data_IF_246783184764
#
_entry.id   IF_246783184764
#
_cell.length_a   1.000
_cell.length_b   1.000
_cell.length_c   1.000
_cell.angle_alpha   90.00
_cell.angle_beta   90.00
_cell.angle_gamma   90.00
#
_symmetry.space_group_name_H-M   'P 1'
#
loop_
_entity.id
_entity.type
_entity.pdbx_description
1 polymer ?
#
# COMPACT_ATOMS: atom_id res chain seq x y z
N UNK A 1 -2.21 -15.78 -3.47
CA UNK A 1 -2.47 -14.38 -2.77
C UNK A 1 -0.55 -13.82 -3.15
N UNK A 2 -1.25 -12.75 -3.08
CA UNK A 2 0.17 -12.17 -3.49
C UNK A 2 0.86 -11.07 -2.20
N UNK A 3 2.54 -11.38 -2.53
CA UNK A 3 3.40 -11.07 -1.03
C UNK A 3 3.90 -9.52 -1.48
N UNK A 4 3.96 -9.07 -2.67
CA UNK A 4 4.47 -7.71 -2.94
C UNK A 4 3.42 -6.53 -3.35
N UNK A 5 3.26 -5.48 -3.54
CA UNK A 5 2.10 -4.79 -4.44
C UNK A 5 2.80 -5.05 -6.08
N UNK A 6 4.21 -5.28 -6.14
CA UNK A 6 4.56 -5.88 -7.57
C UNK A 6 3.80 -6.93 -7.94
N UNK A 7 3.72 -7.74 -7.41
CA UNK A 7 2.83 -9.19 -7.55
C UNK A 7 1.29 -9.24 -7.39
N UNK A 8 0.93 -8.15 -6.59
CA UNK A 8 -0.80 -7.68 -6.75
C UNK A 8 -0.83 -7.20 -8.44
N UNK A 9 -0.10 -6.15 -8.78
CA UNK A 9 0.10 -5.70 -10.01
C UNK A 9 -0.09 -6.62 -11.18
N UNK A 10 1.12 -7.80 -11.17
CA UNK A 10 0.93 -8.61 -12.24
C UNK A 10 0.03 -9.41 -11.75
N UNK A 11 -0.69 -9.84 -10.70
CA UNK A 11 -1.91 -10.26 -10.77
C UNK A 11 -3.38 -10.09 -11.58
N UNK A 12 -3.25 -8.34 -11.16
CA UNK A 12 -3.85 -7.94 -11.78
C UNK A 12 -4.15 -7.63 -12.96
N UNK A 13 -3.02 -7.38 -13.21
CA UNK A 13 -3.04 -7.57 -15.23
C UNK A 13 -3.53 -9.15 -15.42
N UNK A 14 -3.00 -10.17 -14.93
CA UNK A 14 -3.11 -11.81 -15.21
C UNK A 14 -4.55 -11.98 -15.16
N UNK A 15 -5.61 -11.35 -14.08
CA UNK A 15 -6.91 -11.38 -14.02
C UNK A 15 -7.48 -10.57 -14.74
N UNK A 16 -7.40 -9.61 -14.86
CA UNK A 16 -8.29 -8.24 -15.39
C UNK A 16 -8.17 -7.39 -16.20
N UNK A 17 -7.04 -7.39 -16.85
CA UNK A 17 -6.44 -6.27 -17.70
C UNK A 17 -5.85 -7.29 -18.71
N UNK A 18 -5.17 -8.12 -19.12
CA UNK A 18 -4.16 -9.14 -20.17
C UNK A 18 -4.55 -10.32 -19.95
N UNK A 19 -5.95 -10.87 -20.73
CA UNK A 19 -5.95 -12.03 -20.98
C UNK A 19 -4.46 -12.66 -21.67
N UNK A 20 -4.38 -14.09 -21.25
CA UNK A 20 -3.59 -14.59 -21.80
C UNK A 20 -3.27 -14.79 -23.39
N UNK A 21 -4.56 -14.98 -23.45
CA UNK A 21 -4.75 -14.65 -25.59
C UNK A 21 -4.52 -13.54 -26.27
N UNK A 22 -4.14 -12.54 -25.40
CA UNK A 22 -3.89 -10.97 -25.79
C UNK A 22 -2.37 -11.13 -26.07
N UNK A 23 -2.43 -10.85 -27.50
CA UNK A 23 -0.94 -10.64 -28.16
C UNK A 23 -0.36 -9.16 -28.08
N UNK A 24 0.22 -8.94 -26.87
CA UNK A 24 0.29 -7.63 -26.42
C UNK A 24 2.39 -7.70 -26.93
N UNK A 25 2.40 -6.95 -27.70
CA UNK A 25 3.82 -6.66 -28.29
C UNK A 25 5.30 -6.64 -27.28
N UNK A 26 5.85 -7.29 -26.32
CA UNK A 26 6.60 -7.23 -25.93
C UNK A 26 8.22 -7.95 -26.05
N UNK A 27 8.89 -7.37 -26.00
CA UNK A 27 10.79 -7.93 -25.80
C UNK A 27 11.30 -7.49 -24.38
N UNK A 28 12.28 -8.23 -23.99
CA UNK A 28 13.28 -7.76 -23.08
C UNK A 28 14.62 -7.35 -22.86
N UNK A 29 14.99 -6.23 -22.15
CA UNK A 29 16.35 -5.65 -22.09
C UNK A 29 17.47 -6.77 -21.87
N UNK A 30 18.50 -6.81 -22.92
CA UNK A 30 19.23 -7.73 -23.38
C UNK A 30 20.56 -7.18 -22.17
N UNK A 31 20.67 -5.50 -21.89
CA UNK A 31 21.45 -5.10 -21.02
C UNK A 31 20.95 -4.30 -19.69
N UNK A 32 21.31 -3.88 -19.08
CA UNK A 32 20.62 -3.29 -17.53
C UNK A 32 20.95 -1.81 -18.30
N UNK A 33 19.48 -1.16 -17.96
CA UNK A 33 19.70 0.59 -17.85
C UNK A 33 20.75 0.60 -16.76
N UNK A 34 22.15 1.59 -16.58
CA UNK A 34 22.72 1.38 -15.40
C UNK A 34 22.58 3.06 -14.51
N UNK A 35 22.41 4.16 -15.43
CA UNK A 35 22.19 4.82 -14.59
C UNK A 35 20.84 5.62 -15.51
N UNK A 36 20.41 6.48 -14.53
CA UNK A 36 19.41 7.61 -15.01
C UNK A 36 19.07 8.55 -16.32
N UNK A 37 20.34 8.98 -16.79
CA UNK A 37 20.88 9.22 -17.54
C UNK A 37 21.40 8.71 -19.33
N UNK A 38 21.64 7.29 -18.98
CA UNK A 38 21.49 6.24 -20.47
C UNK A 38 19.85 6.41 -21.20
N UNK A 39 20.42 7.14 -22.29
CA UNK A 39 19.07 7.03 -23.31
C UNK A 39 18.75 6.13 -24.23
N UNK A 40 20.31 4.63 -24.71
CA UNK A 40 20.34 3.97 -25.37
C UNK A 40 20.48 2.98 -24.35
N UNK A 41 19.02 1.59 -25.31
CA UNK A 41 19.14 0.57 -24.42
C UNK A 41 18.92 -0.66 -25.34
N UNK A 42 19.39 -1.86 -25.48
CA UNK A 42 19.44 -2.83 -26.51
C UNK A 42 17.98 -4.28 -26.45
N UNK A 43 17.01 -4.76 -27.41
CA UNK A 43 16.07 -5.37 -26.93
C UNK A 43 16.47 -6.65 -27.29
N UNK A 44 15.76 -7.74 -27.16
CA UNK A 44 16.04 -9.33 -27.39
C UNK A 44 15.69 -8.97 -29.11
N UNK A 45 16.86 -9.84 -29.75
CA UNK A 45 16.18 -10.17 -31.02
C UNK A 45 14.94 -11.34 -31.12
N UNK A 46 14.76 -10.95 -32.34
CA UNK A 46 13.66 -11.83 -32.84
C UNK A 46 12.21 -11.64 -31.69
N UNK A 47 12.35 -11.12 -30.44
CA UNK A 47 11.07 -11.16 -29.99
C UNK A 47 9.81 -10.00 -30.71
N UNK A 48 10.81 -9.14 -31.33
CA UNK A 48 9.65 -7.84 -32.08
C UNK A 48 9.47 -8.38 -34.00
N UNK A 49 8.48 -8.83 -34.04
CA UNK A 49 8.40 -8.26 -35.46
C UNK A 49 8.77 -6.97 -36.29
N UNK A 50 8.81 -7.17 -37.80
CA UNK A 50 8.85 -6.42 -38.88
C UNK A 50 7.48 -5.03 -38.46
N UNK A 51 6.55 -5.30 -37.75
CA UNK A 51 5.48 -4.59 -37.86
C UNK A 51 5.75 -3.52 -36.68
N UNK A 52 6.04 -4.64 -35.51
CA UNK A 52 6.67 -3.88 -34.21
C UNK A 52 7.74 -3.09 -33.80
N UNK A 53 8.89 -2.98 -34.75
CA UNK A 53 10.14 -2.79 -35.47
C UNK A 53 9.37 -1.17 -35.77
N UNK A 54 8.71 -1.03 -36.98
CA UNK A 54 7.72 0.03 -37.52
C UNK A 54 6.92 0.32 -36.14
N UNK A 55 6.40 0.01 -35.45
CA UNK A 55 5.36 0.32 -34.34
C UNK A 55 6.53 1.31 -33.11
N UNK A 56 7.56 0.96 -33.54
CA UNK A 56 9.14 1.99 -32.12
C UNK A 56 9.18 3.40 -33.08
N UNK A 57 8.82 3.47 -33.85
CA UNK A 57 9.53 4.45 -34.83
C UNK A 57 9.71 5.69 -33.78
N UNK A 58 9.73 7.01 -34.21
CA UNK A 58 10.10 8.51 -33.26
C UNK A 58 8.47 8.84 -32.84
N UNK A 59 8.23 8.77 -31.48
CA UNK A 59 6.98 9.25 -30.88
C UNK A 59 6.55 8.05 -30.21
N UNK A 60 6.85 7.10 -30.52
CA UNK A 60 6.19 5.99 -29.42
C UNK A 60 6.56 5.75 -28.42
N UNK A 61 5.15 5.24 -27.42
CA UNK A 61 5.45 5.12 -25.86
C UNK A 61 6.26 4.03 -25.91
N UNK A 62 7.04 3.26 -25.38
CA UNK A 62 7.28 2.59 -24.50
C UNK A 62 7.35 2.19 -22.88
N UNK A 63 6.92 1.16 -22.24
CA UNK A 63 7.29 0.85 -20.95
C UNK A 63 7.91 -0.28 -20.40
N UNK A 64 9.00 0.55 -19.59
CA UNK A 64 9.63 -0.52 -18.58
C UNK A 64 9.58 -0.56 -17.33
N UNK A 65 8.69 -1.48 -16.88
CA UNK A 65 8.27 -1.10 -15.22
C UNK A 65 7.37 -0.05 -15.17
N UNK A 66 7.84 0.69 -14.17
CA UNK A 66 7.09 1.71 -13.92
C UNK A 66 7.32 3.13 -14.48
N UNK A 67 8.45 3.02 -15.57
CA UNK A 67 8.76 4.22 -16.34
C UNK A 67 8.14 4.30 -17.95
N UNK A 68 7.69 5.22 -17.97
CA UNK A 68 7.34 5.73 -19.70
C UNK A 68 8.79 6.81 -20.66
N UNK A 69 8.47 6.23 -21.50
CA UNK A 69 9.95 6.52 -22.20
C UNK A 69 9.21 7.06 -23.67
N UNK A 70 9.77 7.90 -24.37
CA UNK A 70 9.37 8.16 -25.94
C UNK A 70 10.61 7.54 -26.65
N UNK A 71 10.08 6.62 -27.94
CA UNK A 71 10.99 6.33 -28.82
C UNK A 71 11.54 7.58 -29.43
N UNK A 72 12.60 7.51 -29.81
CA UNK A 72 13.45 8.47 -30.24
C UNK A 72 13.63 8.55 -32.20
N UNK A 73 14.79 7.10 -32.20
CA UNK A 73 15.01 6.54 -32.82
C UNK A 73 15.30 4.65 -32.93
N UNK A 74 15.20 4.21 -33.72
CA UNK A 74 15.81 2.60 -33.56
C UNK A 74 16.74 2.27 -34.80
N UNK A 75 17.28 1.19 -34.07
CA UNK A 75 18.30 0.83 -34.82
C UNK A 75 18.64 -0.61 -35.15
N UNK A 76 17.87 -1.33 -36.28
CA UNK A 76 17.16 -2.85 -36.36
C UNK A 76 18.64 -3.39 -36.14
N UNK A 77 19.83 -2.78 -36.87
CA UNK A 77 20.66 -4.09 -37.16
C UNK A 77 21.67 -4.32 -35.71
N UNK A 78 21.71 -3.32 -34.66
CA UNK A 78 22.38 -3.46 -33.43
C UNK A 78 21.01 -3.69 -32.22
N UNK A 79 19.78 -4.15 -32.90
CA UNK A 79 18.63 -4.10 -32.12
C UNK A 79 18.74 -2.70 -30.78
N UNK A 80 19.16 -1.82 -31.18
CA UNK A 80 19.51 -0.51 -29.88
C UNK A 80 17.88 0.07 -30.50
N UNK A 81 17.19 0.62 -29.13
CA UNK A 81 16.43 2.18 -29.23
C UNK A 81 16.90 3.12 -28.29
N UNK A 82 16.77 4.16 -28.86
CA UNK A 82 17.15 5.30 -28.44
C UNK A 82 15.78 5.76 -28.08
N UNK A 83 15.80 6.52 -26.53
CA UNK A 83 14.81 6.64 -26.02
C UNK A 83 15.36 8.14 -25.16
N UNK A 84 13.66 9.06 -25.29
CA UNK A 84 13.17 10.23 -24.21
C UNK A 84 13.12 9.56 -22.81
N UNK A 85 13.54 9.68 -21.66
CA UNK A 85 13.17 9.36 -20.25
C UNK A 85 12.33 9.87 -19.41
N UNK A 86 11.57 9.40 -18.73
CA UNK A 86 10.73 10.16 -17.35
C UNK A 86 9.57 11.04 -18.13
N UNK A 87 8.83 10.29 -19.44
CA UNK A 87 7.45 10.54 -20.07
C UNK A 87 6.27 10.73 -19.41
N UNK A 88 5.66 11.72 -19.27
CA UNK A 88 4.48 11.54 -18.59
C UNK A 88 4.34 11.51 -17.17
N UNK A 89 5.59 12.13 -16.50
CA UNK A 89 5.42 12.68 -15.67
C UNK A 89 5.78 11.34 -14.52
N UNK A 90 6.21 10.39 -15.52
CA UNK A 90 7.47 9.20 -14.91
C UNK A 90 8.52 9.62 -14.38
N UNK A 91 9.35 8.86 -13.54
CA UNK A 91 11.12 9.22 -13.40
C UNK A 91 11.74 8.67 -13.83
N UNK A 92 12.53 8.61 -14.65
CA UNK A 92 14.01 8.11 -15.09
C UNK A 92 14.60 7.31 -13.77
N UNK A 93 14.64 5.76 -13.88
CA UNK A 93 15.04 4.65 -13.28
C UNK A 93 15.72 3.95 -13.48
N UNK A 94 16.66 3.81 -12.77
CA UNK A 94 17.57 1.96 -13.59
C UNK A 94 16.78 1.21 -13.58
N UNK A 95 17.26 0.08 -14.70
CA UNK A 95 16.15 -0.94 -15.58
C UNK A 95 17.16 -2.25 -14.90
N UNK A 96 16.77 -3.85 -14.75
CA UNK A 96 17.58 -4.69 -14.90
C UNK A 96 18.01 -5.31 -16.26
N UNK A 97 18.93 -5.83 -16.21
CA UNK A 97 18.71 -7.06 -17.46
C UNK A 97 17.57 -7.54 -17.13
N UNK A 98 16.93 -7.98 -18.51
CA UNK A 98 15.54 -9.29 -18.24
C UNK A 98 14.16 -8.43 -18.32
N UNK A 99 14.60 -6.89 -17.93
CA UNK A 99 12.98 -6.04 -17.80
C UNK A 99 12.28 -6.04 -18.70
N UNK A 100 10.89 -6.45 -19.04
CA UNK A 100 10.07 -6.09 -20.06
C UNK A 100 9.65 -5.00 -20.56
N UNK A 101 10.17 -4.77 -21.75
CA UNK A 101 9.90 -3.75 -22.63
C UNK A 101 8.28 -3.74 -23.39
N UNK A 102 7.30 -2.80 -22.97
CA UNK A 102 5.87 -2.93 -23.81
C UNK A 102 6.29 -1.55 -24.69
N UNK A 103 5.92 -2.29 -25.96
CA UNK A 103 4.98 -0.85 -26.70
C UNK A 103 3.71 -0.72 -26.85
N UNK A 104 3.27 0.99 -26.97
CA UNK A 104 2.11 1.26 -26.71
C UNK A 104 1.41 0.75 -25.68
N UNK A 105 1.25 0.59 -24.52
CA UNK A 105 0.46 -0.82 -23.90
C UNK A 105 -0.89 -0.01 -23.76
N UNK A 106 -1.97 -0.67 -23.50
CA UNK A 106 -2.99 -0.31 -23.02
C UNK A 106 -3.50 -0.17 -22.04
N UNK A 107 -2.55 -0.65 -21.02
CA UNK A 107 -2.47 -0.57 -19.98
C UNK A 107 -1.36 -0.09 -18.96
N UNK A 108 -0.89 1.10 -18.72
CA UNK A 108 0.62 1.26 -18.35
C UNK A 108 0.74 0.47 -17.13
N UNK A 109 1.67 0.24 -16.57
CA UNK A 109 2.17 -0.38 -15.13
C UNK A 109 2.32 0.70 -13.82
N UNK A 110 2.80 2.15 -14.63
CA UNK A 110 2.22 3.66 -13.01
C UNK A 110 0.96 3.62 -13.15
N UNK A 111 -0.28 3.78 -14.62
CA UNK A 111 -1.35 3.72 -14.12
C UNK A 111 -1.74 2.96 -13.38
N UNK A 112 -1.44 1.70 -13.25
CA UNK A 112 -1.65 0.44 -12.40
C UNK A 112 -1.91 0.57 -10.79
N UNK A 113 -0.16 1.00 -10.58
CA UNK A 113 0.51 1.24 -9.27
C UNK A 113 -0.06 2.62 -8.42
N UNK A 114 -0.47 3.38 -9.55
CA UNK A 114 -1.61 4.58 -8.99
C UNK A 114 -2.61 4.55 -8.47
N UNK A 115 -3.45 3.29 -9.47
CA UNK A 115 -4.51 2.85 -8.82
C UNK A 115 -4.84 2.49 -7.94
N UNK A 116 -4.21 1.21 -7.47
CA UNK A 116 -4.03 0.81 -6.27
C UNK A 116 -3.47 1.30 -5.19
N UNK A 117 -2.60 2.47 -5.51
CA UNK A 117 -2.26 3.13 -4.37
C UNK A 117 -3.57 4.31 -3.79
N UNK A 118 -4.06 4.50 -4.88
CA UNK A 118 -5.27 5.05 -4.47
C UNK A 118 -6.37 4.59 -3.74
N UNK A 119 -7.02 3.33 -4.57
CA UNK A 119 -7.41 2.84 -3.83
C UNK A 119 -6.99 2.20 -1.94
N UNK A 120 -6.20 1.49 -2.08
CA UNK A 120 -5.48 1.50 -0.44
C UNK A 120 -5.67 2.43 0.48
N UNK A 121 -5.75 3.64 -0.08
CA UNK A 121 -6.13 4.74 0.73
C UNK A 121 -7.57 5.20 0.91
N UNK A 122 -8.34 4.73 -0.22
CA UNK A 122 -10.31 5.02 -0.04
C UNK A 122 -10.38 4.04 1.11
N UNK A 123 -9.61 2.92 1.18
CA UNK A 123 -10.50 1.36 1.96
C UNK A 123 -10.30 2.27 3.52
N UNK A 124 -9.74 3.49 3.63
CA UNK A 124 -10.19 4.48 5.03
C UNK A 124 -11.21 5.57 4.68
N UNK A 125 -11.75 5.30 5.20
CA UNK A 125 -12.37 5.43 6.87
C UNK A 125 -13.66 3.85 6.83
N UNK A 126 -13.52 3.33 5.60
CA UNK A 126 -14.68 2.41 5.44
C UNK A 126 -14.45 1.14 5.95
N UNK A 127 -12.67 0.85 6.25
CA UNK A 127 -11.62 -0.32 7.03
C UNK A 127 -11.02 -0.17 7.23
N UNK A 128 -10.15 -0.38 8.56
CA UNK A 128 -9.10 -0.12 9.03
C UNK A 128 -8.06 -1.12 8.89
N UNK A 129 -6.58 -0.99 8.88
CA UNK A 129 -5.42 -1.72 9.60
C UNK A 129 -5.35 -2.14 11.00
N UNK A 130 -4.64 -3.08 11.56
CA UNK A 130 -4.05 -2.84 12.70
C UNK A 130 -2.95 -3.57 13.01
N UNK A 131 -1.63 -2.31 13.76
CA UNK A 131 -0.45 -2.87 14.54
C UNK A 131 -0.50 -2.96 15.87
N UNK A 132 0.74 -3.60 16.16
CA UNK A 132 1.24 -3.73 17.76
C UNK A 132 2.08 -3.23 17.96
N UNK A 133 2.55 -2.60 18.77
CA UNK A 133 3.86 -1.55 19.01
C UNK A 133 4.08 -2.30 20.52
N UNK A 134 5.26 -2.54 20.50
CA UNK A 134 6.26 -2.59 21.53
C UNK A 134 6.53 -1.29 22.13
N UNK A 135 5.96 -0.63 23.12
CA UNK A 135 6.39 0.73 24.31
C UNK A 135 6.72 0.30 25.22
N UNK A 136 7.71 1.01 26.21
CA UNK A 136 7.56 1.10 27.56
C UNK A 136 6.93 2.20 28.37
N UNK A 137 6.33 1.79 29.43
CA UNK A 137 5.37 2.62 29.57
C UNK A 137 6.27 4.02 30.31
N UNK A 138 5.76 5.36 30.52
CA UNK A 138 6.07 6.49 31.21
C UNK A 138 5.46 7.40 32.03
N UNK A 139 5.83 7.82 32.90
CA UNK A 139 5.07 8.87 33.54
C UNK A 139 4.88 10.08 33.01
N UNK A 140 3.18 10.48 32.81
CA UNK A 140 2.86 11.41 31.83
C UNK A 140 2.72 10.92 30.31
N UNK A 141 3.32 11.52 29.55
CA UNK A 141 2.96 10.99 28.00
C UNK A 141 4.24 10.41 27.72
N UNK A 142 4.30 9.46 26.79
CA UNK A 142 5.56 9.20 25.48
C UNK A 142 5.24 9.12 24.13
N UNK A 143 6.21 9.93 23.58
CA UNK A 143 5.63 10.43 22.16
C UNK A 143 6.11 9.57 21.38
N UNK A 144 5.22 9.17 20.07
CA UNK A 144 5.49 8.02 19.60
C UNK A 144 6.70 8.52 17.65
N UNK A 145 7.59 7.50 17.61
CA UNK A 145 8.66 8.13 17.05
C UNK A 145 9.95 7.74 17.65
N UNK A 146 10.69 7.69 16.48
CA UNK A 146 12.71 7.52 16.72
C UNK A 146 12.61 9.18 17.30
N UNK A 147 13.78 9.72 18.42
CA UNK A 147 14.34 10.85 18.26
C UNK A 147 15.30 11.30 16.75
N UNK A 148 15.42 12.36 16.90
CA UNK A 148 16.64 12.56 15.16
C UNK A 148 16.33 12.48 14.12
N UNK A 149 15.11 12.29 13.92
CA UNK A 149 14.32 12.55 12.87
C UNK A 149 13.19 13.29 12.66
N UNK A 150 12.79 14.36 12.00
CA UNK A 150 11.93 15.51 11.50
C UNK A 150 10.59 14.73 10.80
N UNK A 151 10.79 13.45 10.43
CA UNK A 151 10.11 12.34 9.68
C UNK A 151 8.93 11.81 10.57
N UNK A 152 7.38 12.14 10.24
CA UNK A 152 6.38 11.27 10.77
C UNK A 152 6.61 9.95 10.71
N UNK A 153 6.75 9.02 11.46
CA UNK A 153 6.99 7.69 11.68
C UNK A 153 5.33 6.97 11.89
N UNK A 154 4.90 7.65 12.10
CA UNK A 154 3.24 7.23 13.28
C UNK A 154 1.87 7.65 12.82
N UNK A 155 1.98 8.89 11.58
CA UNK A 155 0.33 9.57 11.18
C UNK A 155 -0.44 8.91 11.14
N UNK A 156 -0.25 7.20 10.42
CA UNK A 156 -1.01 6.50 10.37
C UNK A 156 -1.75 5.95 11.31
N UNK A 157 -1.52 5.73 12.48
CA UNK A 157 -2.24 5.67 13.95
C UNK A 157 -3.05 6.22 14.24
N UNK A 158 -4.37 6.02 14.58
CA UNK A 158 -5.47 6.92 14.80
C UNK A 158 -5.88 6.75 16.40
N UNK A 159 -6.44 5.18 16.45
CA UNK A 159 -6.68 5.02 18.23
C UNK A 159 -6.15 3.46 18.58
N UNK A 160 -5.92 3.35 19.99
CA UNK A 160 -5.17 2.19 20.71
C UNK A 160 -6.98 1.74 20.83
N UNK A 161 -6.87 0.17 20.62
CA UNK A 161 -7.68 -0.63 20.39
C UNK A 161 -7.99 -1.43 22.00
N UNK A 162 -6.53 -2.12 22.23
CA UNK A 162 -5.94 -2.60 23.25
C UNK A 162 -4.75 -2.24 23.74
N UNK A 163 -4.24 -2.63 25.12
CA UNK A 163 -3.02 -2.31 25.80
C UNK A 163 -2.81 -3.31 26.53
N UNK A 164 -2.40 -4.51 26.71
CA UNK A 164 -1.65 -5.02 27.58
C UNK A 164 -0.25 -4.94 28.05
N UNK A 165 -0.12 -5.45 29.55
CA UNK A 165 1.63 -5.55 30.11
C UNK A 165 1.83 -6.44 30.48
N UNK A 166 3.08 -6.70 30.22
CA UNK A 166 3.52 -8.09 31.78
C UNK A 166 3.99 -7.84 32.47
N UNK A 167 3.41 -8.36 33.77
CA UNK A 167 3.77 -8.29 34.91
C UNK A 167 4.29 -9.15 35.55
N UNK A 168 5.69 -8.89 35.89
CA UNK A 168 6.40 -9.97 36.80
C UNK A 168 6.51 -9.22 37.80
N UNK A 169 5.56 -9.90 38.85
CA UNK A 169 5.36 -9.85 40.22
C UNK A 169 7.45 -10.28 41.00
N UNK A 170 7.66 -8.95 41.24
CA UNK A 170 8.95 -9.12 41.85
C UNK A 170 8.82 -8.78 43.19
N UNK A 171 7.89 -9.01 44.43
CA UNK A 171 8.08 -8.65 45.68
C UNK A 171 9.12 -9.79 46.10
N UNK A 172 9.93 -9.25 46.63
CA UNK A 172 11.15 -9.97 47.58
C UNK A 172 10.28 -11.18 48.52
N UNK A 173 10.70 -12.23 48.36
CA UNK A 173 10.07 -13.49 49.01
C UNK A 173 9.03 -14.39 48.37
N UNK A 174 8.52 -14.02 47.34
CA UNK A 174 7.57 -14.62 46.33
C UNK A 174 8.21 -15.73 45.60
N UNK A 175 7.86 -17.12 45.79
CA UNK A 175 8.27 -17.89 44.72
C UNK A 175 7.05 -17.99 43.92
N UNK A 176 6.77 -17.17 42.61
CA UNK A 176 5.94 -17.45 41.52
C UNK A 176 6.69 -16.92 40.27
N UNK A 177 7.09 -17.99 39.86
CA UNK A 177 7.39 -18.31 38.04
C UNK A 177 5.86 -18.17 37.19
N UNK A 178 5.36 -16.91 37.48
CA UNK A 178 3.86 -16.49 36.88
C UNK A 178 4.11 -15.39 36.08
N UNK A 179 3.92 -15.40 34.61
CA UNK A 179 3.85 -14.65 33.83
C UNK A 179 2.52 -13.92 33.70
N UNK A 180 1.62 -13.06 34.17
CA UNK A 180 0.27 -12.54 34.05
C UNK A 180 0.26 -11.21 33.24
N UNK A 181 -0.40 -11.29 32.16
CA UNK A 181 -0.74 -9.71 31.39
C UNK A 181 -1.81 -8.97 31.83
N UNK A 182 -1.88 -8.07 32.31
CA UNK A 182 -2.92 -7.31 32.83
C UNK A 182 -3.36 -6.43 31.77
N UNK A 183 -4.90 -5.52 31.52
CA UNK A 183 -4.81 -4.71 31.01
C UNK A 183 -4.24 -3.29 31.37
N UNK A 184 -4.02 -2.35 30.52
CA UNK A 184 -3.59 -1.40 30.47
C UNK A 184 -4.31 -0.31 29.96
N UNK A 185 -4.71 0.63 30.72
CA UNK A 185 -5.35 1.91 30.03
C UNK A 185 -4.45 2.83 29.19
N UNK A 186 -4.67 2.88 28.11
CA UNK A 186 -3.88 3.85 27.41
C UNK A 186 -4.71 4.96 26.05
N UNK A 187 -4.14 6.26 25.69
CA UNK A 187 -4.57 7.01 25.13
C UNK A 187 -3.77 7.24 24.20
N UNK A 188 -4.35 7.90 23.27
CA UNK A 188 -3.22 8.75 22.21
C UNK A 188 -3.82 10.29 22.17
N UNK A 189 -3.09 11.16 22.33
CA UNK A 189 -2.98 12.03 22.83
C UNK A 189 -2.39 13.46 21.50
N UNK A 190 -2.93 14.14 20.86
CA UNK A 190 -2.38 15.04 19.99
C UNK A 190 -1.94 16.43 20.37
N UNK A 191 -0.46 16.43 20.46
CA UNK A 191 0.53 17.84 20.75
C UNK A 191 0.70 18.36 19.44
N UNK A 192 0.94 19.84 20.14
CA UNK A 192 1.45 20.74 18.80
C UNK A 192 2.43 20.52 18.14
N UNK A 193 2.79 20.93 16.64
CA UNK A 193 3.68 21.03 16.17
C UNK A 193 4.45 22.11 16.17
N UNK A 194 5.15 22.60 16.41
CA UNK A 194 6.34 21.89 17.20
C UNK A 194 6.17 21.50 18.58
N UNK A 195 6.45 20.66 19.51
CA UNK A 195 6.66 20.04 20.49
C UNK A 195 7.92 19.63 21.32
N UNK A 196 8.28 20.65 22.36
CA UNK A 196 9.63 20.19 22.97
C UNK A 196 9.32 19.32 24.07
N UNK A 197 10.01 18.43 23.98
CA UNK A 197 10.13 16.98 25.19
C UNK A 197 11.33 16.75 25.97
N UNK A 198 11.23 16.53 27.06
CA UNK A 198 12.34 15.67 27.80
C UNK A 198 12.43 14.19 27.47
N UNK A 199 13.30 13.77 26.65
CA UNK A 199 13.51 12.30 26.67
C UNK A 199 13.98 11.53 27.77
N UNK A 200 14.10 10.13 27.81
CA UNK A 200 14.08 8.92 28.77
C UNK A 200 15.77 9.53 29.28
N UNK A 201 16.73 10.07 28.04
CA UNK A 201 17.97 10.41 28.84
C UNK A 201 18.14 11.46 29.24
N UNK A 202 17.03 12.31 29.98
CA UNK A 202 16.80 13.60 30.46
C UNK A 202 17.27 14.56 29.09
N UNK A 203 17.50 14.48 28.02
CA UNK A 203 17.84 15.49 27.31
C UNK A 203 16.58 16.45 26.58
N UNK A 204 16.79 17.84 26.78
CA UNK A 204 15.42 18.48 26.23
C UNK A 204 15.72 17.93 24.27
N UNK A 205 14.63 18.15 23.91
CA UNK A 205 14.29 18.12 22.34
C UNK A 205 13.17 18.41 21.27
N UNK A 206 13.43 18.78 20.60
CA UNK A 206 12.14 19.18 19.38
C UNK A 206 11.81 18.18 18.63
N UNK A 207 10.61 17.87 18.48
CA UNK A 207 9.69 17.25 17.40
C UNK A 207 9.33 18.26 16.97
N UNK A 208 9.79 18.07 15.37
CA UNK A 208 8.60 19.15 14.65
C UNK A 208 8.35 18.55 13.24
N UNK A 209 7.03 18.35 12.45
CA UNK A 209 6.92 17.58 11.99
C UNK A 209 6.97 19.00 10.07
N UNK A 210 7.91 18.57 9.35
CA UNK A 210 8.44 19.46 8.13
C UNK A 210 7.44 19.58 7.17
N UNK A 211 6.88 18.06 6.95
CA UNK A 211 5.91 17.54 6.33
C UNK A 211 5.44 16.60 6.74
N UNK A 212 4.12 16.59 6.87
CA UNK A 212 3.01 15.56 7.70
C UNK A 212 2.02 16.48 8.41
N UNK A 213 1.40 15.55 9.25
CA UNK A 213 0.51 15.94 10.13
C UNK A 213 0.42 17.47 11.00
N UNK A 214 -0.15 18.08 11.35
CA UNK A 214 -0.02 19.45 11.90
C UNK A 214 0.20 18.73 13.44
N UNK A 215 -0.11 17.87 13.84
CA UNK A 215 0.07 17.07 15.47
C UNK A 215 1.06 16.53 15.51
N UNK A 216 1.71 16.20 17.03
CA UNK A 216 2.75 15.13 17.60
C UNK A 216 2.54 14.17 18.40
N UNK A 217 2.13 13.02 17.61
CA UNK A 217 0.99 11.67 18.72
C UNK A 217 2.02 11.65 19.99
N UNK A 218 0.83 11.10 20.79
CA UNK A 218 2.01 10.97 22.04
C UNK A 218 1.15 9.83 23.04
N UNK A 219 1.61 8.37 23.71
CA UNK A 219 0.59 7.84 24.38
C UNK A 219 0.39 7.85 25.64
N UNK A 220 -0.21 8.50 26.55
CA UNK A 220 -0.38 8.67 27.95
C UNK A 220 -0.92 7.05 28.36
N UNK A 221 -0.24 6.57 29.43
CA UNK A 221 -0.51 5.23 30.32
C UNK A 221 -1.28 5.57 31.63
N UNK A 222 -2.12 4.86 31.89
CA UNK A 222 -2.31 4.60 33.21
C UNK A 222 -2.85 3.31 34.06
N UNK A 223 -2.74 3.41 34.85
CA UNK A 223 -2.67 1.80 35.75
C UNK A 223 -2.26 1.22 35.64
N UNK A 224 -0.31 1.68 35.10
CA UNK A 224 0.69 1.08 35.37
C UNK A 224 2.03 1.51 35.68
N UNK A 225 2.85 1.56 36.83
CA UNK A 225 4.48 2.06 36.64
C UNK A 225 5.01 2.23 35.55
N UNK A 226 5.95 3.52 35.72
CA UNK A 226 6.51 3.28 34.63
C UNK A 226 8.19 2.25 34.20
N UNK A 227 8.32 1.89 33.35
CA UNK A 227 9.74 1.25 33.10
C UNK A 227 9.29 0.17 32.41
N UNK A 228 7.71 -0.42 32.56
CA UNK A 228 7.11 -1.81 31.75
C UNK A 228 7.29 -1.85 30.70
N UNK A 229 7.14 -3.07 29.92
CA UNK A 229 7.02 -3.36 28.69
C UNK A 229 5.15 -3.75 28.39
N UNK A 230 4.34 -2.33 27.58
CA UNK A 230 3.28 -2.38 27.41
C UNK A 230 3.43 -2.69 25.60
N UNK A 231 2.55 -3.69 25.12
CA UNK A 231 1.77 -3.90 24.15
C UNK A 231 0.72 -3.26 23.50
N UNK A 232 0.68 -2.25 22.48
CA UNK A 232 -0.24 -1.24 22.24
C UNK A 232 -0.81 -2.04 20.82
N UNK A 233 -1.91 -2.29 20.65
CA UNK A 233 -2.81 -2.89 19.40
C UNK A 233 -3.49 -1.73 19.17
N UNK A 234 -3.36 -1.02 17.55
CA UNK A 234 -3.49 0.40 17.23
C UNK A 234 -4.71 0.31 16.18
N UNK A 235 -5.99 0.53 15.81
CA UNK A 235 -6.24 1.14 14.87
C UNK A 235 -5.56 1.96 13.41
N UNK A 236 -5.43 1.64 12.35
CA UNK A 236 -4.26 2.51 11.82
C UNK A 236 -5.29 2.72 10.17
N UNK A 237 -4.34 3.49 9.38
CA UNK A 237 -5.08 4.26 7.69
C UNK A 237 -3.78 2.70 7.19
N UNK A 238 -4.13 2.38 6.34
CA UNK A 238 -3.55 2.22 5.35
C UNK A 238 -2.33 3.23 4.66
N UNK A 239 -1.09 2.46 4.53
CA UNK A 239 0.06 3.25 4.31
C UNK A 239 0.51 3.47 2.72
N UNK A 240 0.04 4.22 2.32
CA UNK A 240 0.78 4.24 0.55
C UNK A 240 1.88 4.00 0.54
N UNK A 241 1.86 2.55 -0.57
CA UNK A 241 2.99 2.22 -1.39
C UNK A 241 4.20 3.20 -1.91
N UNK A 242 5.23 2.79 -1.52
CA UNK A 242 6.26 3.67 -2.01
C UNK A 242 6.99 3.06 -3.36
N UNK A 243 6.79 1.86 -3.28
CA UNK A 243 7.90 1.28 -4.24
C UNK A 243 7.10 -0.39 -3.95
N UNK A 244 7.18 -0.93 -5.86
CA UNK A 244 6.97 -2.46 -5.67
C UNK A 244 6.84 -3.46 -4.32
N UNK A 245 8.30 -3.25 -4.25
CA UNK A 245 8.54 -4.39 -3.64
C UNK A 245 7.84 -3.86 -1.79
N UNK A 246 7.70 -2.93 -1.98
CA UNK A 246 7.04 -3.01 -0.32
C UNK A 246 5.57 -4.41 -0.06
N UNK A 247 5.88 -4.63 0.86
CA UNK A 247 4.96 -5.87 1.52
C UNK A 247 3.60 -5.62 1.61
N UNK A 248 2.49 -6.27 1.28
CA UNK A 248 0.98 -6.07 1.52
C UNK A 248 1.31 -5.65 3.14
N UNK A 249 1.34 -6.67 3.98
CA UNK A 249 1.74 -6.67 5.31
C UNK A 249 1.97 -5.20 6.17
N UNK A 250 3.39 -4.72 5.41
CA UNK A 250 3.91 -3.66 5.74
C UNK A 250 3.10 -1.91 5.48
N UNK A 251 2.00 -2.02 4.55
CA UNK A 251 0.97 -1.32 4.02
C UNK A 251 -0.34 -1.66 4.75
N UNK A 252 -0.63 -2.80 5.80
CA UNK A 252 -1.49 -2.60 6.45
C UNK A 252 -2.74 -3.61 5.32
N UNK A 253 -2.70 -3.73 4.66
CA UNK A 253 -3.24 -4.67 3.68
C UNK A 253 -3.13 -6.34 3.90
N UNK A 254 -4.37 -7.22 4.73
CA UNK A 254 -4.39 -8.43 4.68
C UNK A 254 -4.54 -9.42 3.72
N UNK A 255 -4.27 -10.31 3.45
CA UNK A 255 -5.26 -10.68 2.34
C UNK A 255 -5.93 -11.29 2.19
N UNK A 256 -7.01 -10.78 2.95
CA UNK A 256 -8.43 -11.05 2.91
C UNK A 256 -9.07 -9.65 2.14
N UNK A 257 -8.00 -8.62 1.93
CA UNK A 257 -8.77 -7.17 1.74
C UNK A 257 -7.82 -6.99 0.18
N UNK A 258 -7.33 -8.08 -0.41
CA UNK A 258 -6.64 -8.17 -1.48
C UNK A 258 -7.75 -8.03 -2.61
N UNK A 259 -8.73 -8.71 -2.58
CA UNK A 259 -9.82 -8.97 -3.66
C UNK A 259 -10.02 -7.66 -4.18
N UNK A 260 -10.49 -6.79 -2.90
CA UNK A 260 -11.35 -5.73 -2.98
C UNK A 260 -10.46 -4.56 -3.61
N UNK A 261 -9.07 -4.65 -3.69
CA UNK A 261 -8.45 -3.78 -4.05
C UNK A 261 -8.50 -3.75 -5.69
N UNK A 262 -8.03 -5.31 -5.70
CA UNK A 262 -7.98 -5.80 -7.51
C UNK A 262 -9.18 -5.23 -8.54
N UNK A 263 -10.63 -6.13 -7.30
CA UNK A 263 -11.83 -5.31 -8.30
C UNK A 263 -11.65 -3.77 -8.46
N UNK A 264 -11.41 -2.78 -7.45
CA UNK A 264 -11.95 -1.64 -7.27
C UNK A 264 -10.71 -0.85 -8.71
N UNK A 265 -9.49 -1.39 -8.90
CA UNK A 265 -8.57 -1.12 -9.36
C UNK A 265 -8.93 -1.52 -11.11
N UNK A 266 -9.45 -2.67 -11.02
CA UNK A 266 -9.83 -3.20 -12.54
C UNK A 266 -11.20 -2.01 -13.20
N UNK A 267 -12.18 -1.85 -12.19
CA UNK A 267 -13.51 -1.07 -12.59
C UNK A 267 -12.67 0.35 -12.94
N UNK A 268 -11.94 1.22 -11.78
CA UNK A 268 -11.58 2.40 -12.79
C UNK A 268 -11.53 2.02 -13.87
N UNK A 269 -9.66 1.48 -14.25
CA UNK A 269 -9.12 1.52 -15.09
C UNK A 269 -10.26 1.13 -16.32
N UNK A 270 -11.04 0.65 -16.58
CA UNK A 270 -12.13 -0.09 -17.30
C UNK A 270 -13.11 0.72 -17.43
N UNK A 271 -13.14 1.86 -16.96
CA UNK A 271 -14.29 2.53 -16.77
C UNK A 271 -13.95 4.18 -17.41
N UNK A 272 -12.33 3.99 -17.96
CA UNK A 272 -11.95 5.08 -18.40
C UNK A 272 -11.38 4.84 -19.78
N UNK A 273 -11.28 3.71 -20.48
CA UNK A 273 -11.34 3.29 -21.55
C UNK A 273 -12.43 2.98 -22.78
N UNK A 274 -12.60 3.03 -23.68
CA UNK A 274 -13.59 2.53 -24.34
C UNK A 274 -14.16 1.41 -24.22
N UNK A 275 -15.04 0.60 -24.22
CA UNK A 275 -15.74 -0.75 -24.00
C UNK A 275 -15.43 -1.47 -25.44
N UNK A 276 -15.09 -0.85 -26.85
CA UNK A 276 -14.79 -1.67 -27.52
C UNK A 276 -13.46 -2.19 -27.81
N UNK A 277 -12.45 -1.25 -27.27
CA UNK A 277 -11.01 -2.32 -27.17
C UNK A 277 -10.71 -2.75 -26.10
N UNK A 278 -11.85 -2.85 -25.15
CA UNK A 278 -11.62 -4.05 -24.24
C UNK A 278 -11.75 -5.63 -24.19
N UNK A 279 -11.48 -6.59 -24.12
CA UNK A 279 -12.01 -7.78 -23.96
C UNK A 279 -12.47 -8.48 -23.24
N UNK A 280 -14.14 -7.88 -23.55
CA UNK A 280 -14.84 -8.15 -22.68
C UNK A 280 -15.67 -9.44 -21.87
N UNK A 281 -15.11 -10.23 -23.38
CA UNK A 281 -15.53 -11.63 -22.90
C UNK A 281 -14.84 -12.45 -21.36
N UNK A 282 -13.51 -12.38 -21.18
CA UNK A 282 -12.81 -12.63 -20.70
C UNK A 282 -13.20 -12.00 -19.36
N UNK A 283 -13.22 -10.66 -18.88
CA UNK A 283 -13.57 -10.34 -17.54
C UNK A 283 -15.31 -11.06 -17.27
N UNK A 284 -16.06 -10.93 -18.19
CA UNK A 284 -17.42 -11.22 -17.96
C UNK A 284 -17.18 -13.02 -17.39
N UNK A 285 -16.69 -13.82 -18.05
CA UNK A 285 -15.87 -15.22 -17.49
C UNK A 285 -15.87 -15.28 -16.32
N UNK A 286 -14.64 -14.43 -15.93
CA UNK A 286 -14.28 -14.27 -14.60
C UNK A 286 -15.22 -13.96 -13.53
N UNK A 287 -15.87 -12.66 -13.76
CA UNK A 287 -17.30 -12.37 -13.02
C UNK A 287 -18.32 -13.35 -12.68
N UNK A 288 -18.29 -14.05 -13.89
CA UNK A 288 -19.44 -15.62 -13.65
C UNK A 288 -18.87 -16.59 -12.79
N UNK A 289 -17.57 -16.52 -13.13
CA UNK A 289 -16.87 -17.84 -11.99
C UNK A 289 -17.11 -17.27 -10.58
N UNK A 290 -17.15 -15.71 -10.26
CA UNK A 290 -17.06 -15.55 -8.53
C UNK A 290 -18.30 -15.45 -8.59
N UNK A 291 -19.00 -15.98 -9.50
CA UNK A 291 -21.02 -16.13 -9.15
C UNK A 291 -21.74 -15.32 -9.11
N UNK A 292 -21.33 -14.12 -9.89
CA UNK A 292 -21.60 -12.69 -10.10
C UNK A 292 -22.39 -12.58 -11.46
N UNK A 293 -23.77 -12.46 -11.37
CA UNK A 293 -24.83 -11.98 -12.54
C UNK A 293 -24.21 -10.72 -13.59
N UNK A 294 -23.54 -10.67 -14.31
CA UNK A 294 -23.37 -9.49 -15.59
C UNK A 294 -24.10 -9.57 -16.56
N UNK A 295 -24.76 -8.97 -16.20
CA UNK A 295 -26.36 -8.63 -17.27
C UNK A 295 -25.99 -7.60 -18.10
N UNK A 296 -26.28 -8.12 -19.48
CA UNK A 296 -25.53 -7.93 -20.98
C UNK A 296 -26.13 -6.29 -21.23
N UNK A 297 -26.75 -5.23 -19.96
CA UNK A 297 -27.00 -4.24 -20.29
C UNK A 297 -26.14 -3.01 -19.00
N UNK A 298 -25.48 -3.91 -17.72
CA UNK A 298 -25.03 -3.04 -16.99
C UNK A 298 -23.36 -2.91 -17.77
N UNK A 299 -22.41 -1.95 -17.70
CA UNK A 299 -21.16 -1.74 -17.89
C UNK A 299 -20.64 -2.71 -17.21
N UNK A 300 -19.29 -3.56 -17.25
CA UNK A 300 -18.43 -4.18 -16.58
C UNK A 300 -18.35 -4.07 -15.24
N UNK A 301 -17.67 -2.39 -15.32
CA UNK A 301 -17.26 -1.80 -14.66
C UNK A 301 -18.50 -1.34 -13.39
N UNK A 302 -19.35 -1.59 -13.70
CA UNK A 302 -20.69 -1.24 -12.44
C UNK A 302 -20.59 -2.40 -11.97
N UNK A 303 -20.89 -3.64 -12.85
CA UNK A 303 -20.56 -5.18 -11.86
C UNK A 303 -19.50 -5.58 -11.01
N UNK A 304 -18.30 -5.25 -11.48
CA UNK A 304 -17.40 -5.07 -10.78
C UNK A 304 -17.05 -4.20 -9.63
N UNK A 305 -17.84 -2.73 -9.37
CA UNK A 305 -18.01 -2.18 -8.26
C UNK A 305 -19.25 -2.44 -6.90
N UNK A 306 -20.33 -3.65 -8.29
CA UNK A 306 -20.54 -4.15 -7.14
C UNK A 306 -20.58 -5.04 -6.15
N UNK A 307 -20.08 -5.90 -7.18
CA UNK A 307 -18.76 -6.88 -6.19
C UNK A 307 -17.35 -6.15 -5.12
N UNK A 308 -16.78 -5.49 -5.68
CA UNK A 308 -16.45 -5.10 -4.38
C UNK A 308 -16.80 -3.92 -3.16
N UNK A 309 -18.08 -3.95 -3.23
CA UNK A 309 -19.23 -2.96 -2.41
C UNK A 309 -19.55 -4.74 -1.52
N UNK A 310 -19.99 -5.38 -1.83
CA UNK A 310 -19.67 -6.67 -1.05
C UNK A 310 -18.77 -7.38 -0.02
N UNK A 311 -17.46 -7.29 -0.77
CA UNK A 311 -16.35 -7.58 -0.31
C UNK A 311 -16.28 -6.37 1.00
N UNK A 312 -16.17 -5.36 0.53
CA UNK A 312 -15.87 -4.62 1.77
C UNK A 312 -17.06 -4.12 2.72
N UNK A 313 -18.31 -5.10 2.20
CA UNK A 313 -19.60 -5.06 3.80
C UNK A 313 -19.30 -6.42 4.47
N UNK A 314 -18.30 -7.54 3.96
CA UNK A 314 -18.06 -8.97 4.47
C UNK A 314 -16.30 -8.35 5.14
N UNK A 315 -15.91 -7.74 4.64
CA UNK A 315 -14.39 -7.76 5.47
C UNK A 315 -14.70 -6.32 6.70
N UNK A 316 -15.77 -5.33 6.48
CA UNK A 316 -16.71 -4.67 7.82
C UNK A 316 -16.80 -5.47 8.60
N UNK A 317 -17.77 -6.50 8.42
CA UNK A 317 -18.19 -7.41 9.54
C UNK A 317 -17.43 -8.37 10.35
N UNK A 318 -16.32 -8.81 9.49
CA UNK A 318 -15.20 -9.43 10.37
C UNK A 318 -14.51 -8.76 11.15
N UNK A 319 -13.83 -7.49 10.91
CA UNK A 319 -13.16 -6.89 11.28
C UNK A 319 -14.03 -5.99 12.73
N UNK A 320 -15.46 -5.83 12.75
CA UNK A 320 -16.26 -5.42 13.65
C UNK A 320 -16.34 -6.60 14.94
N UNK A 321 -16.51 -8.14 14.16
CA UNK A 321 -16.40 -9.25 15.46
C UNK A 321 -14.80 -9.45 15.97
N UNK A 322 -13.93 -9.15 15.13
CA UNK A 322 -12.64 -9.32 15.62
C UNK A 322 -11.79 -8.60 16.67
N UNK A 323 -12.71 -6.89 16.38
CA UNK A 323 -12.11 -6.09 17.06
C UNK A 323 -13.76 -5.35 18.10
N UNK A 324 -14.30 -5.58 18.64
CA UNK A 324 -15.42 -5.45 19.13
C UNK A 324 -15.40 -3.83 19.79
N UNK A 325 -15.67 -3.26 19.57
CA UNK A 325 -16.12 -1.72 20.25
C UNK A 325 -16.31 -1.86 21.88
N UNK A 326 -14.99 -1.31 22.97
CA UNK A 326 -15.22 -0.70 23.70
C UNK A 326 -17.04 0.15 24.61
N UNK A 327 -17.38 -0.26 25.39
CA UNK A 327 -18.53 0.29 25.74
C UNK A 327 -17.61 1.25 27.01
N UNK A 328 -17.76 2.74 26.12
CA UNK A 328 -17.49 3.76 27.66
C UNK A 328 -18.58 4.35 28.62
N UNK A 329 -17.96 3.89 29.73
CA UNK A 329 -19.15 4.36 31.11
C UNK A 329 -18.45 5.44 31.32
N UNK A 330 -19.68 6.34 30.97
CA UNK A 330 -18.84 8.10 31.17
C UNK A 330 -19.89 7.76 32.91
N UNK A 331 -18.71 8.49 33.75
CA UNK A 331 -18.40 8.22 35.50
C UNK A 331 -20.28 8.91 35.78
N UNK A 332 -20.02 8.09 37.10
CA UNK A 332 -21.50 8.29 37.44
C UNK A 332 -21.43 9.72 38.46
N UNK A 333 -22.18 10.15 38.13
CA UNK A 333 -21.89 11.48 39.19
C UNK A 333 -22.62 11.14 40.09
N UNK A 334 -22.10 11.49 41.34
CA UNK A 334 -23.55 10.74 42.67
C UNK A 334 -23.32 12.80 43.35
N UNK A 335 -24.73 12.91 42.91
CA UNK A 335 -24.69 14.51 43.88
C UNK A 335 -24.43 14.21 45.29
N UNK A 336 -23.75 14.72 45.82
CA UNK A 336 -23.29 14.89 47.26
C UNK A 336 -24.51 16.10 47.90
#
# INVERSE_FOLDING_TARGET
>A
MSTTIGNLIDRIYREYLEPPDSVESYSYLTGAISTTGQTTFNYEEDLFSTEEEDALDAGAIIEIGQEIMFSKSLNVVTNEVTVQRGARGTTATTHDAGSIIKIAPAFTRKSIYDAVSDQIKNLFPTIYATETLSLTSGTGYRLLGNHGSDQDSYNYMISPIKAVSQYTDWSTGSDQTGLTYKPVAVELIDLPNPFTYTDDTQTERTKTYTTGPDVVHALQFYGIDSGHTVYVTFKKKFVAPTAEANTLASIGLEEEYEPIVMTGVAAQLISGKDINMINAPYITEQLQAAAFPVGSANSISSSLLRYQQLLIQQARSNLRSKYPEAVLMHGVNYPT
#
